data_IF_185043932080
#
_entry.id   IF_185043932080
#
_cell.length_a   1.000
_cell.length_b   1.000
_cell.length_c   1.000
_cell.angle_alpha   90.00
_cell.angle_beta   90.00
_cell.angle_gamma   90.00
#
_symmetry.space_group_name_H-M   'P 1'
#
loop_
_entity.id
_entity.type
_entity.pdbx_description
1 polymer ?
#
# COMPACT_ATOMS: atom_id res chain seq x y z
N UNK A 1 -76.59 -30.38 -33.28
CA UNK A 1 -75.97 -31.02 -31.63
C UNK A 1 -74.58 -30.11 -32.06
N UNK A 2 -74.85 -29.19 -31.23
CA UNK A 2 -73.56 -28.38 -30.68
C UNK A 2 -72.57 -28.80 -29.33
N UNK A 3 -71.71 -28.88 -29.18
CA UNK A 3 -71.30 -29.56 -28.10
C UNK A 3 -70.26 -28.60 -27.52
N UNK A 4 -71.57 -28.19 -26.26
CA UNK A 4 -70.78 -27.41 -25.42
C UNK A 4 -70.04 -28.25 -24.16
N UNK A 5 -68.67 -28.03 -23.82
CA UNK A 5 -68.37 -28.51 -22.31
C UNK A 5 -66.96 -27.49 -22.33
N UNK A 6 -67.37 -26.87 -21.16
CA UNK A 6 -66.67 -26.16 -19.74
C UNK A 6 -65.31 -25.31 -20.44
N UNK A 7 -65.77 -23.95 -20.17
CA UNK A 7 -64.96 -23.34 -19.48
C UNK A 7 -65.09 -23.11 -17.66
N UNK A 8 -64.23 -23.07 -17.14
CA UNK A 8 -64.00 -22.95 -15.96
C UNK A 8 -62.88 -24.28 -15.02
N UNK A 9 -61.38 -23.21 -15.50
CA UNK A 9 -60.99 -23.14 -13.65
C UNK A 9 -59.73 -22.71 -13.69
N UNK A 10 -59.95 -21.78 -12.81
CA UNK A 10 -58.79 -21.31 -11.92
C UNK A 10 -57.87 -19.59 -12.99
N UNK A 11 -58.43 -18.72 -13.37
CA UNK A 11 -57.75 -17.64 -13.05
C UNK A 11 -57.58 -17.19 -11.34
N UNK A 12 -56.69 -17.83 -10.57
CA UNK A 12 -56.05 -16.80 -9.34
C UNK A 12 -54.84 -17.57 -9.59
N UNK A 13 -54.02 -16.91 -10.18
CA UNK A 13 -52.54 -16.59 -10.44
C UNK A 13 -52.73 -14.82 -10.04
N UNK A 14 -53.45 -14.40 -9.33
CA UNK A 14 -53.02 -12.89 -8.93
C UNK A 14 -53.06 -13.26 -6.88
N UNK A 15 -52.39 -11.93 -6.73
CA UNK A 15 -52.24 -11.91 -5.57
C UNK A 15 -51.56 -12.69 -4.39
N UNK A 16 -50.13 -13.25 -4.73
CA UNK A 16 -49.24 -12.98 -3.77
C UNK A 16 -47.88 -11.94 -4.43
N UNK A 17 -48.13 -10.78 -4.37
CA UNK A 17 -47.20 -9.97 -4.55
C UNK A 17 -46.98 -9.29 -3.12
N UNK A 18 -45.61 -10.22 -2.68
CA UNK A 18 -45.14 -10.02 -1.60
C UNK A 18 -44.83 -8.00 -1.85
N UNK A 19 -45.26 -7.80 -1.02
CA UNK A 19 -44.79 -6.42 -1.09
C UNK A 19 -44.36 -6.14 0.43
N UNK A 20 -42.60 -6.57 -0.48
CA UNK A 20 -41.69 -5.96 0.79
C UNK A 20 -41.69 -4.11 0.71
N UNK A 21 -42.48 -3.72 1.64
CA UNK A 21 -41.80 -2.33 1.43
C UNK A 21 -40.81 -1.96 2.23
N UNK A 22 -40.16 -1.85 0.98
CA UNK A 22 -38.46 -1.39 1.01
C UNK A 22 -38.45 0.17 1.69
N UNK A 23 -39.11 0.22 3.32
CA UNK A 23 -38.76 1.53 4.34
C UNK A 23 -37.28 2.05 3.82
N UNK A 24 -37.50 2.73 3.03
CA UNK A 24 -36.39 3.58 2.70
C UNK A 24 -35.54 3.80 3.78
N UNK A 25 -34.63 3.48 4.16
CA UNK A 25 -33.61 3.86 5.57
C UNK A 25 -33.78 5.00 5.90
N UNK A 26 -33.55 5.67 7.08
CA UNK A 26 -33.69 6.74 7.35
C UNK A 26 -32.03 7.30 7.53
N UNK A 27 -31.40 8.19 6.72
CA UNK A 27 -30.03 8.80 6.99
C UNK A 27 -29.65 9.69 7.80
N UNK A 28 -28.18 9.61 8.54
CA UNK A 28 -28.05 10.80 9.47
C UNK A 28 -28.68 10.50 10.73
N UNK A 29 -29.18 9.36 11.45
CA UNK A 29 -29.76 9.40 12.62
C UNK A 29 -28.85 9.36 14.01
N UNK A 30 -29.57 10.09 14.84
CA UNK A 30 -29.16 9.95 16.33
C UNK A 30 -30.08 8.75 16.94
N UNK A 31 -29.27 8.30 18.19
CA UNK A 31 -29.84 7.78 19.15
C UNK A 31 -30.22 8.40 20.63
N UNK A 32 -30.97 7.87 21.25
CA UNK A 32 -32.08 8.70 22.61
C UNK A 32 -30.62 9.41 23.14
N UNK A 33 -29.35 9.03 22.83
CA UNK A 33 -28.29 9.77 23.38
C UNK A 33 -27.11 10.38 22.58
N UNK A 34 -27.97 11.21 21.38
CA UNK A 34 -27.70 11.92 20.79
C UNK A 34 -26.16 11.78 19.98
N UNK A 35 -26.16 10.15 20.33
CA UNK A 35 -24.89 9.69 19.58
C UNK A 35 -25.33 9.05 17.98
N UNK A 36 -24.47 9.16 16.98
CA UNK A 36 -24.68 8.85 15.72
C UNK A 36 -24.94 7.20 15.70
N UNK A 37 -25.95 7.25 14.92
CA UNK A 37 -26.98 5.81 14.65
C UNK A 37 -26.96 4.94 13.04
N UNK A 38 -27.00 3.94 12.54
CA UNK A 38 -27.70 3.78 11.22
C UNK A 38 -26.84 4.46 10.18
N UNK A 39 -26.93 4.02 9.19
CA UNK A 39 -26.54 4.36 7.75
C UNK A 39 -26.09 5.97 7.75
N UNK A 40 -25.15 6.56 7.29
CA UNK A 40 -24.55 8.18 7.34
C UNK A 40 -24.36 8.08 6.08
N UNK A 41 -24.11 9.74 5.03
CA UNK A 41 -23.99 10.39 4.15
C UNK A 41 -23.43 11.85 4.43
N UNK A 42 -22.52 11.95 4.27
CA UNK A 42 -21.63 13.26 4.08
C UNK A 42 -21.59 13.52 3.02
N UNK A 43 -21.84 15.38 2.64
CA UNK A 43 -21.61 15.92 1.81
C UNK A 43 -21.02 16.99 1.67
N UNK A 44 -20.02 17.38 0.60
CA UNK A 44 -19.16 18.54 0.38
C UNK A 44 -20.34 19.39 -0.32
N UNK A 45 -20.26 20.90 -0.21
CA UNK A 45 -21.42 22.20 -0.11
C UNK A 45 -21.39 22.10 -1.64
N UNK A 46 -20.80 21.15 -2.60
CA UNK A 46 -21.65 21.20 -4.04
C UNK A 46 -22.28 20.06 -4.37
N UNK A 47 -23.04 18.93 -3.24
CA UNK A 47 -23.93 17.94 -3.11
C UNK A 47 -23.19 16.84 -3.67
N UNK A 48 -21.55 17.02 -3.62
CA UNK A 48 -21.16 15.63 -3.80
C UNK A 48 -20.79 14.74 -2.67
N UNK A 49 -21.16 13.59 -2.44
CA UNK A 49 -20.91 12.67 -1.11
C UNK A 49 -19.44 13.37 -1.29
N UNK A 50 -19.07 13.01 0.43
CA UNK A 50 -17.99 13.38 0.87
C UNK A 50 -17.17 12.06 1.50
N UNK A 51 -18.46 10.94 2.45
CA UNK A 51 -18.38 9.79 3.02
C UNK A 51 -19.47 9.59 3.11
N UNK A 52 -19.83 8.18 2.97
CA UNK A 52 -20.77 6.91 3.41
C UNK A 52 -20.07 6.14 4.04
N UNK A 53 -21.27 5.38 5.63
CA UNK A 53 -20.95 4.65 6.15
C UNK A 53 -21.95 4.01 7.15
N UNK A 54 -21.25 2.80 8.39
CA UNK A 54 -22.78 2.62 9.27
C UNK A 54 -21.97 3.28 10.74
N UNK A 55 -22.81 3.75 11.29
CA UNK A 55 -22.26 4.26 12.68
C UNK A 55 -23.44 3.14 13.87
N UNK A 56 -22.48 2.76 15.07
CA UNK A 56 -23.17 1.96 16.16
C UNK A 56 -23.06 2.95 17.49
N UNK A 57 -24.09 3.65 18.15
CA UNK A 57 -23.63 3.95 19.18
C UNK A 57 -22.13 4.99 19.29
N UNK A 58 -22.48 5.93 17.99
CA UNK A 58 -21.12 7.15 17.59
C UNK A 58 -19.63 6.19 17.23
N UNK A 59 -19.60 5.06 17.30
CA UNK A 59 -19.18 4.84 16.60
C UNK A 59 -18.70 4.07 15.20
N UNK A 60 -17.51 4.21 13.99
CA UNK A 60 -17.94 3.58 13.06
C UNK A 60 -17.78 2.19 13.07
N UNK A 61 -18.60 1.35 12.29
CA UNK A 61 -18.59 0.34 11.94
C UNK A 61 -18.55 -0.46 10.50
N UNK A 62 -18.29 -1.46 10.03
CA UNK A 62 -18.39 -2.12 8.82
C UNK A 62 -17.73 -1.12 7.81
N UNK A 63 -18.38 -0.85 6.69
CA UNK A 63 -17.74 -0.21 5.37
C UNK A 63 -17.67 1.12 5.69
N UNK A 64 -16.77 1.99 5.88
CA UNK A 64 -16.88 3.28 4.91
C UNK A 64 -16.05 3.65 3.74
N UNK A 65 -16.58 4.38 2.76
CA UNK A 65 -16.32 4.91 1.72
C UNK A 65 -16.04 6.35 1.58
N UNK A 66 -14.94 6.84 0.94
CA UNK A 66 -14.64 8.07 0.92
C UNK A 66 -14.04 8.72 -0.22
N UNK A 67 -14.96 9.77 -0.95
CA UNK A 67 -14.84 10.63 -2.15
C UNK A 67 -14.50 11.62 -2.40
N UNK A 68 -13.78 11.96 -3.58
CA UNK A 68 -13.22 13.84 -3.72
C UNK A 68 -14.21 14.31 -4.01
N UNK A 69 -14.23 15.91 -3.74
CA UNK A 69 -15.09 17.07 -4.06
C UNK A 69 -15.68 17.32 -5.51
N UNK A 70 -14.52 16.22 -6.53
CA UNK A 70 -14.58 16.27 -7.88
C UNK A 70 -15.47 15.29 -8.53
N UNK A 71 -15.50 14.21 -7.40
CA UNK A 71 -16.83 12.69 -8.19
C UNK A 71 -16.97 12.02 -7.12
N UNK A 72 -18.05 11.72 -7.05
CA UNK A 72 -18.87 10.67 -5.91
C UNK A 72 -18.62 9.05 -6.75
N UNK A 73 -18.10 9.05 -8.00
CA UNK A 73 -18.47 7.42 -8.57
C UNK A 73 -17.50 6.78 -8.23
N UNK A 74 -16.66 6.95 -7.50
CA UNK A 74 -15.74 5.51 -7.06
C UNK A 74 -15.16 6.11 -5.69
N UNK A 75 -14.90 5.59 -4.49
CA UNK A 75 -14.42 5.82 -3.90
C UNK A 75 -12.60 6.03 -3.59
N UNK A 76 -12.32 6.77 -2.87
CA UNK A 76 -10.80 7.18 -3.34
C UNK A 76 -10.48 6.73 -2.14
N UNK A 77 -10.56 6.24 -0.91
CA UNK A 77 -10.76 5.55 0.53
C UNK A 77 -12.08 4.61 0.56
N UNK A 78 -11.55 3.57 1.35
CA UNK A 78 -12.31 2.31 1.37
C UNK A 78 -11.85 2.29 3.34
N UNK A 79 -12.14 2.39 4.27
CA UNK A 79 -11.92 1.59 5.86
C UNK A 79 -13.16 0.90 5.83
N UNK A 80 -12.51 -0.25 6.04
CA UNK A 80 -13.55 -1.16 6.66
C UNK A 80 -12.85 -1.86 8.17
N UNK A 81 -13.55 -1.17 9.02
CA UNK A 81 -13.52 -1.12 10.81
C UNK A 81 -14.28 -2.53 11.35
N UNK A 82 -13.18 -3.09 12.10
CA UNK A 82 -13.13 -4.03 12.90
C UNK A 82 -12.30 -4.05 14.45
N UNK A 83 -13.31 -4.00 15.36
CA UNK A 83 -12.67 -3.65 16.77
C UNK A 83 -12.32 -2.65 16.53
N UNK A 84 -11.26 -2.01 17.00
CA UNK A 84 -10.25 -1.12 17.54
C UNK A 84 -9.50 -0.55 16.08
N UNK A 85 -9.51 -1.47 15.08
CA UNK A 85 -8.90 -1.52 13.75
C UNK A 85 -9.46 -1.27 12.46
N UNK A 86 -8.99 -1.16 11.68
CA UNK A 86 -9.61 -0.61 10.03
C UNK A 86 -8.66 -1.14 9.05
N UNK A 87 -9.09 -2.01 8.08
CA UNK A 87 -8.14 -2.57 6.98
C UNK A 87 -8.87 -0.93 6.34
N UNK A 88 -7.27 0.09 5.79
CA UNK A 88 -7.98 1.00 4.74
C UNK A 88 -7.47 0.50 3.57
N UNK A 89 -8.01 0.95 2.51
CA UNK A 89 -7.49 0.50 1.07
C UNK A 89 -7.49 1.83 0.41
N UNK A 90 -6.34 2.72 0.09
CA UNK A 90 -6.23 3.50 -1.00
C UNK A 90 -6.63 3.77 -2.70
N UNK A 91 -7.44 4.71 -3.45
CA UNK A 91 -7.06 4.28 -4.69
C UNK A 91 -7.35 5.38 -5.13
N UNK A 92 -6.52 5.58 -6.50
CA UNK A 92 -6.36 6.67 -7.39
C UNK A 92 -7.63 7.32 -7.75
N UNK A 93 -7.60 7.99 -9.05
CA UNK A 93 -9.07 9.22 -9.35
C UNK A 93 -9.51 7.77 -10.33
N UNK A 94 -9.17 6.83 -11.01
CA UNK A 94 -9.08 6.18 -12.26
C UNK A 94 -9.98 4.54 -11.01
N UNK A 95 -9.66 4.48 -9.86
CA UNK A 95 -10.35 3.69 -8.82
C UNK A 95 -9.17 2.41 -8.60
N UNK A 96 -8.02 2.57 -9.11
CA UNK A 96 -7.00 1.29 -8.71
C UNK A 96 -6.42 1.76 -7.73
N UNK A 97 -6.29 0.54 -7.42
CA UNK A 97 -5.77 0.18 -5.75
C UNK A 97 -3.83 0.69 -5.78
N UNK A 98 -4.07 2.07 -4.90
CA UNK A 98 -2.63 2.26 -4.69
C UNK A 98 -2.05 2.05 -3.51
N UNK A 99 -2.42 1.19 -2.48
CA UNK A 99 -2.32 1.15 -0.92
C UNK A 99 -3.77 -0.02 -0.15
N UNK A 100 -2.97 -0.82 0.28
CA UNK A 100 -3.57 -0.78 1.90
C UNK A 100 -2.66 -1.86 2.65
N UNK A 101 -3.01 -1.40 3.91
CA UNK A 101 -2.80 -2.06 5.32
C UNK A 101 -3.84 -1.83 6.52
N UNK A 102 -3.48 -1.82 8.06
CA UNK A 102 -4.32 -1.93 9.21
C UNK A 102 -3.70 -0.49 9.69
N UNK A 103 -4.98 0.09 10.25
CA UNK A 103 -4.57 1.28 10.86
C UNK A 103 -5.48 1.15 12.49
N UNK A 104 -4.40 1.43 13.52
CA UNK A 104 -5.01 2.03 14.80
C UNK A 104 -5.27 3.01 14.74
N UNK A 105 -6.83 3.54 15.15
CA UNK A 105 -6.33 4.88 15.16
C UNK A 105 -6.45 5.74 14.10
N UNK A 106 -5.21 6.33 13.94
CA UNK A 106 -4.66 7.46 13.34
C UNK A 106 -3.29 6.76 12.36
N UNK A 107 -2.74 5.47 13.57
CA UNK A 107 -1.30 4.82 13.04
C UNK A 107 -1.17 3.67 11.79
N UNK A 108 -0.33 3.94 11.42
CA UNK A 108 -0.30 2.36 10.45
C UNK A 108 0.13 1.41 11.50
N UNK A 109 -0.50 0.30 11.51
CA UNK A 109 -0.20 -1.05 11.98
C UNK A 109 0.13 -2.24 11.08
N UNK A 110 1.18 -3.02 11.43
CA UNK A 110 1.49 -4.58 10.65
C UNK A 110 2.17 -4.07 9.07
N UNK A 111 1.60 -4.96 8.12
CA UNK A 111 2.23 -5.15 7.00
C UNK A 111 1.48 -3.85 5.75
N UNK A 112 2.03 -3.06 5.19
CA UNK A 112 1.58 -1.95 4.55
C UNK A 112 2.19 -2.73 3.01
N UNK A 113 0.92 -2.86 1.86
CA UNK A 113 1.29 -3.14 0.63
C UNK A 113 0.73 -1.70 -0.40
N UNK A 114 2.24 -1.87 -1.64
CA UNK A 114 1.70 -0.37 -1.89
C UNK A 114 1.93 -1.17 -3.50
N UNK A 115 0.63 -0.69 -4.20
CA UNK A 115 1.16 -0.83 -6.25
C UNK A 115 1.23 0.22 -7.14
N UNK A 116 1.79 -0.39 -8.07
CA UNK A 116 1.74 0.14 -9.15
C UNK A 116 0.70 0.52 -9.82
N UNK A 117 0.80 1.78 -10.99
CA UNK A 117 -0.12 1.99 -11.82
C UNK A 117 -0.98 0.59 -12.65
N UNK A 118 -0.38 -0.38 -12.81
CA UNK A 118 -0.38 -1.55 -13.51
C UNK A 118 -0.94 -2.66 -12.44
N UNK A 119 -1.09 -2.44 -11.09
CA UNK A 119 -1.72 -3.53 -10.07
C UNK A 119 -0.41 -4.27 -9.20
N UNK A 120 0.67 -4.87 -9.90
CA UNK A 120 1.45 -4.93 -9.54
C UNK A 120 2.04 -4.46 -8.20
N UNK A 121 3.14 -5.24 -7.57
CA UNK A 121 3.72 -5.09 -5.98
C UNK A 121 4.21 -3.54 -6.52
N UNK A 122 4.56 -2.81 -5.38
CA UNK A 122 5.25 -1.90 -5.61
C UNK A 122 6.27 -1.82 -3.82
N UNK A 123 5.66 -1.91 -3.00
CA UNK A 123 6.30 -1.88 -2.05
C UNK A 123 5.94 -2.52 -0.67
N UNK A 124 6.71 -3.54 -0.44
CA UNK A 124 6.14 -4.28 1.23
C UNK A 124 6.66 -3.15 2.31
N UNK A 125 5.75 -3.05 2.92
CA UNK A 125 6.61 -1.80 4.35
C UNK A 125 5.80 -2.87 5.60
N UNK A 126 6.87 -2.40 6.96
CA UNK A 126 6.17 -3.11 8.09
C UNK A 126 6.22 -1.95 8.91
N UNK A 127 5.13 -1.69 9.55
CA UNK A 127 4.98 -0.86 10.85
C UNK A 127 4.55 -0.99 12.01
N UNK A 128 4.91 -0.60 12.70
CA UNK A 128 4.54 -0.81 14.20
C UNK A 128 4.22 0.78 15.06
N UNK A 129 3.21 0.67 16.02
CA UNK A 129 2.67 2.55 16.00
C UNK A 129 3.42 3.66 15.24
N UNK A 130 2.87 3.25 14.05
CA UNK A 130 2.74 4.33 12.90
C UNK A 130 4.67 4.23 12.56
N UNK A 131 5.86 3.90 13.20
CA UNK A 131 6.72 3.91 12.00
C UNK A 131 7.06 2.85 11.54
N UNK A 132 8.35 2.49 10.72
CA UNK A 132 8.61 1.62 9.79
C UNK A 132 9.79 0.91 11.48
N UNK A 133 9.18 -0.78 11.32
CA UNK A 133 9.64 -1.39 12.11
C UNK A 133 9.47 -2.93 11.11
N UNK A 134 10.44 -3.40 11.22
CA UNK A 134 11.17 -4.46 9.84
C UNK A 134 11.76 -3.86 8.35
N UNK A 135 11.58 -5.36 7.38
CA UNK A 135 12.20 -5.35 6.62
C UNK A 135 11.17 -4.05 5.66
N UNK A 136 11.53 -3.34 4.58
CA UNK A 136 10.82 -2.51 3.64
C UNK A 136 11.15 -3.57 2.85
N UNK A 137 10.57 -4.09 1.64
CA UNK A 137 11.02 -4.64 0.28
C UNK A 137 10.92 -3.67 -0.61
N UNK A 138 11.39 -2.95 -1.55
CA UNK A 138 10.53 -2.27 -3.01
C UNK A 138 10.73 -3.15 -3.75
N UNK A 139 10.41 -3.22 -5.24
CA UNK A 139 10.18 -3.97 -6.44
C UNK A 139 10.26 -3.22 -7.96
N UNK A 140 10.87 -3.99 -8.52
CA UNK A 140 11.08 -3.21 -10.16
C UNK A 140 9.56 -3.45 -10.90
N UNK A 141 8.56 -3.14 -12.01
CA UNK A 141 7.39 -3.41 -12.67
C UNK A 141 7.58 -4.82 -13.02
N UNK A 142 8.74 -5.46 -13.10
CA UNK A 142 8.62 -7.04 -13.77
C UNK A 142 8.88 -7.94 -12.16
N UNK A 143 8.36 -7.16 -11.07
CA UNK A 143 8.70 -8.02 -9.74
C UNK A 143 9.56 -8.52 -9.24
N UNK A 144 10.59 -8.21 -9.59
CA UNK A 144 12.13 -8.56 -8.81
C UNK A 144 12.36 -7.21 -8.00
N UNK A 145 12.93 -7.94 -6.94
CA UNK A 145 13.28 -6.65 -5.86
C UNK A 145 14.41 -5.44 -6.34
N UNK A 146 13.73 -4.39 -6.39
CA UNK A 146 15.01 -2.94 -5.97
C UNK A 146 15.76 -3.07 -5.46
N UNK A 147 15.27 -2.86 -3.72
CA UNK A 147 15.74 -2.88 -2.59
C UNK A 147 14.82 -3.50 -1.18
N UNK A 148 15.82 -3.90 -0.68
CA UNK A 148 15.74 -4.75 0.86
C UNK A 148 16.29 -3.91 1.72
N UNK A 149 16.06 -3.56 2.69
CA UNK A 149 16.09 -2.03 3.83
C UNK A 149 15.61 -2.20 5.18
N UNK A 150 16.50 -2.99 5.88
CA UNK A 150 15.81 -2.98 7.08
C UNK A 150 15.77 -2.06 8.33
N UNK A 151 14.57 -1.21 8.91
CA UNK A 151 14.09 -0.55 9.70
C UNK A 151 13.55 -0.81 11.43
N UNK A 152 14.37 0.06 12.27
CA UNK A 152 14.17 -0.08 13.08
C UNK A 152 13.08 1.66 14.21
N UNK A 153 12.16 1.47 14.72
CA UNK A 153 11.52 2.82 15.17
C UNK A 153 11.53 3.65 13.76
N UNK A 154 11.56 3.67 12.58
CA UNK A 154 11.37 4.70 11.96
C UNK A 154 12.54 5.26 11.04
N UNK A 155 13.78 4.59 11.03
CA UNK A 155 15.27 4.57 10.98
C UNK A 155 15.82 3.52 10.24
N UNK A 156 16.49 3.44 9.23
CA UNK A 156 17.72 2.34 8.62
C UNK A 156 18.15 2.29 9.68
N UNK A 157 17.99 0.88 10.25
CA UNK A 157 18.96 -0.02 10.95
C UNK A 157 19.04 -1.84 10.57
N UNK A 158 20.40 -2.27 10.50
CA UNK A 158 20.72 -3.33 10.01
C UNK A 158 20.96 -2.93 8.47
N UNK A 159 21.18 -4.37 7.59
CA UNK A 159 21.44 -4.10 5.99
C UNK A 159 20.89 -3.57 5.29
N UNK A 160 21.03 -2.91 4.23
CA UNK A 160 20.42 -2.52 3.23
C UNK A 160 21.07 -3.03 1.46
N UNK A 161 20.47 -3.43 1.28
CA UNK A 161 20.62 -4.07 -0.24
C UNK A 161 19.89 -3.65 -1.18
N UNK A 162 20.64 -3.30 -2.63
CA UNK A 162 20.09 -2.66 -3.87
C UNK A 162 20.05 -3.93 -4.91
N UNK A 163 19.42 -3.90 -5.63
CA UNK A 163 19.46 -5.05 -6.83
C UNK A 163 19.02 -4.55 -8.47
N UNK A 164 19.63 -5.17 -9.29
CA UNK A 164 19.06 -4.57 -10.52
C UNK A 164 17.80 -5.03 -10.98
N UNK A 165 17.00 -4.76 -12.07
CA UNK A 165 15.97 -5.11 -13.00
C UNK A 165 16.01 -6.82 -13.17
N UNK A 166 17.13 -7.11 -13.65
CA UNK A 166 17.76 -8.75 -13.58
C UNK A 166 17.73 -9.37 -12.21
N UNK A 167 17.83 -8.55 -11.26
CA UNK A 167 17.75 -9.23 -9.91
C UNK A 167 19.23 -9.40 -9.33
N UNK A 168 20.50 -8.64 -10.01
CA UNK A 168 21.43 -8.86 -9.37
C UNK A 168 22.05 -8.03 -8.33
N UNK A 169 22.74 -8.61 -7.21
CA UNK A 169 22.72 -7.07 -5.95
C UNK A 169 24.33 -6.54 -6.82
N UNK A 170 23.90 -5.11 -6.61
CA UNK A 170 24.81 -4.34 -7.22
C UNK A 170 25.31 -3.41 -5.85
N UNK A 171 24.66 -3.40 -4.82
CA UNK A 171 24.82 -2.87 -3.23
C UNK A 171 24.44 -3.48 -1.89
N UNK A 172 25.22 -3.96 -0.92
CA UNK A 172 25.03 -4.19 0.30
C UNK A 172 25.83 -3.28 0.95
N UNK A 173 25.18 -2.53 2.12
CA UNK A 173 25.77 -1.87 3.05
C UNK A 173 24.54 -1.82 4.74
N UNK A 174 25.65 -1.71 5.47
CA UNK A 174 25.01 -1.31 6.97
C UNK A 174 24.73 -0.04 7.35
N UNK A 175 23.07 0.05 8.01
CA UNK A 175 22.90 1.54 8.43
C UNK A 175 22.79 1.26 10.05
N UNK A 176 23.13 1.88 10.73
CA UNK A 176 22.87 1.97 11.99
C UNK A 176 22.18 3.72 12.99
N UNK A 177 21.33 3.61 13.33
CA UNK A 177 20.75 5.51 13.63
C UNK A 177 20.27 5.70 12.29
N UNK A 178 20.24 5.24 11.22
CA UNK A 178 19.65 6.18 9.66
C UNK A 178 20.63 6.40 8.72
N UNK A 179 22.23 6.28 9.19
CA UNK A 179 23.49 6.27 9.10
C UNK A 179 24.00 4.95 8.37
N UNK A 180 25.01 5.48 7.06
CA UNK A 180 26.00 4.39 7.02
C UNK A 180 26.67 3.73 8.18
N UNK A 181 27.33 3.04 8.54
CA UNK A 181 28.02 2.03 9.33
C UNK A 181 28.59 0.99 9.08
N UNK A 182 29.90 0.48 9.68
CA UNK A 182 30.64 -0.78 8.95
C UNK A 182 30.33 -1.10 7.50
N UNK A 183 30.37 -2.20 7.30
CA UNK A 183 31.23 -2.83 5.88
C UNK A 183 30.02 -2.19 4.60
N UNK A 184 30.72 -1.61 3.78
CA UNK A 184 29.67 -1.25 2.18
C UNK A 184 30.33 -2.21 1.18
N UNK A 185 29.52 -2.83 0.62
CA UNK A 185 29.98 -3.55 -0.67
C UNK A 185 29.35 -3.58 -2.34
N UNK A 186 29.72 -2.62 -2.70
CA UNK A 186 29.23 -2.71 -4.76
C UNK A 186 29.93 -3.36 -5.19
N UNK A 187 29.02 -3.73 -6.10
CA UNK A 187 28.96 -4.47 -7.47
C UNK A 187 29.05 -4.52 -8.76
N UNK A 188 29.34 -4.94 -9.59
CA UNK A 188 29.21 -4.58 -11.24
C UNK A 188 27.80 -5.12 -11.43
N UNK A 189 26.78 -5.27 -13.03
CA UNK A 189 26.26 -5.55 -13.49
C UNK A 189 26.55 -7.36 -13.66
N UNK A 190 26.92 -7.84 -13.18
CA UNK A 190 27.51 -9.15 -13.28
C UNK A 190 27.90 -9.54 -11.79
N UNK A 191 27.48 -9.09 -11.32
CA UNK A 191 27.56 -9.52 -9.93
C UNK A 191 29.27 -9.58 -9.18
N UNK A 192 30.26 -9.02 -9.69
CA UNK A 192 31.19 -9.05 -9.52
C UNK A 192 31.77 -7.63 -8.61
N UNK A 193 32.67 -8.13 -7.41
CA UNK A 193 32.87 -7.04 -6.33
C UNK A 193 33.37 -5.73 -7.11
N UNK A 194 33.05 -4.53 -7.34
CA UNK A 194 33.63 -3.35 -7.76
C UNK A 194 34.44 -2.60 -6.71
N UNK A 195 33.84 -2.65 -5.32
CA UNK A 195 34.83 -1.62 -4.39
C UNK A 195 33.98 -2.24 -2.83
N UNK A 196 34.99 -2.08 -1.98
CA UNK A 196 34.28 -2.15 -0.58
C UNK A 196 35.26 -1.72 0.25
N UNK A 197 34.74 -1.26 1.55
CA UNK A 197 35.14 -0.65 2.50
C UNK A 197 34.34 -0.12 3.64
N UNK A 198 34.98 0.37 4.66
CA UNK A 198 34.04 0.42 5.89
C UNK A 198 33.45 2.12 5.85
N UNK A 199 32.05 2.14 6.17
CA UNK A 199 31.80 3.24 6.70
C UNK A 199 31.50 3.99 8.60
N UNK A 200 31.67 4.88 8.77
CA UNK A 200 31.69 5.38 10.18
C UNK A 200 30.62 6.53 10.35
N UNK A 201 29.32 6.71 10.80
CA UNK A 201 28.50 7.78 10.94
C UNK A 201 28.06 8.62 9.37
N UNK A 202 28.08 8.17 8.73
CA UNK A 202 27.56 8.45 7.08
C UNK A 202 28.93 8.50 5.99
N UNK A 203 30.22 8.56 6.59
CA UNK A 203 31.79 8.80 6.39
C UNK A 203 32.38 7.54 6.14
N UNK A 204 32.72 7.59 4.91
CA UNK A 204 34.00 6.29 4.40
C UNK A 204 35.38 6.78 5.28
N UNK A 205 35.71 5.91 5.87
CA UNK A 205 36.75 5.51 6.48
C UNK A 205 37.64 4.33 6.09
N UNK A 206 39.26 4.31 6.43
CA UNK A 206 40.27 3.57 6.11
C UNK A 206 40.45 3.37 4.67
N UNK A 207 41.30 2.23 4.11
CA UNK A 207 41.24 1.82 3.01
C UNK A 207 39.93 1.48 1.99
N UNK A 208 39.79 1.75 0.79
CA UNK A 208 38.85 1.54 0.70
C UNK A 208 39.71 0.12 -0.76
N UNK A 209 39.09 -0.65 -1.04
CA UNK A 209 39.77 -1.32 -1.88
C UNK A 209 38.61 -1.47 -3.19
N UNK A 210 39.21 -1.13 -4.37
CA UNK A 210 38.74 -1.20 -5.75
C UNK A 210 39.10 -2.57 -6.55
N UNK A 211 38.21 -2.97 -7.39
CA UNK A 211 38.86 -3.73 -8.33
C UNK A 211 38.17 -3.84 -10.05
N UNK A 212 38.96 -4.55 -10.45
CA UNK A 212 38.52 -3.63 -11.90
C UNK A 212 38.75 -6.06 -12.17
N UNK A 213 38.03 -6.51 -12.93
CA UNK A 213 38.08 -7.80 -13.57
C UNK A 213 38.69 -8.77 -12.65
N UNK A 214 38.22 -8.31 -11.24
CA UNK A 214 38.63 -9.16 -10.22
C UNK A 214 39.69 -8.83 -9.15
N UNK A 215 40.99 -7.97 -9.78
CA UNK A 215 41.99 -7.57 -9.23
C UNK A 215 41.72 -6.35 -8.80
N UNK A 216 42.45 -6.27 -7.75
CA UNK A 216 42.52 -4.91 -6.75
C UNK A 216 43.43 -4.30 -7.25
N UNK A 217 42.98 -2.34 -8.02
CA UNK A 217 43.63 -1.32 -8.12
C UNK A 217 43.76 -0.68 -7.76
N UNK A 218 44.59 0.55 -7.90
CA UNK A 218 44.63 1.73 -6.75
C UNK A 218 43.68 2.64 -7.56
N UNK A 219 42.90 3.48 -6.38
CA UNK A 219 42.26 4.52 -6.94
C UNK A 219 42.46 5.38 -8.04
N UNK A 220 43.78 5.90 -8.89
CA UNK A 220 44.43 6.53 -9.30
C UNK A 220 44.56 5.50 -11.06
N UNK A 221 44.32 3.96 -10.90
CA UNK A 221 44.28 3.60 -12.28
C UNK A 221 42.86 3.27 -12.14
N UNK A 222 41.54 3.25 -11.24
CA UNK A 222 40.26 3.44 -11.97
C UNK A 222 39.74 4.67 -12.37
N UNK A 223 40.45 5.40 -11.69
CA UNK A 223 39.99 7.06 -12.07
C UNK A 223 40.46 7.51 -13.82
N UNK A 224 41.57 6.87 -14.57
CA UNK A 224 42.23 6.71 -15.36
C UNK A 224 41.77 5.89 -16.40
N UNK A 225 40.96 4.83 -16.23
CA UNK A 225 40.06 3.60 -16.90
C UNK A 225 38.97 4.12 -16.92
N UNK A 226 38.15 4.80 -16.33
CA UNK A 226 36.57 5.00 -16.22
C UNK A 226 36.78 6.55 -17.19
N UNK A 227 37.76 7.52 -17.48
CA UNK A 227 37.38 8.10 -18.21
C UNK A 227 38.17 7.81 -19.90
N UNK A 228 38.60 6.56 -19.72
CA UNK A 228 38.90 5.84 -20.78
C UNK A 228 38.08 5.43 -21.84
N UNK A 229 37.09 4.73 -20.84
CA UNK A 229 35.87 3.94 -20.99
C UNK A 229 34.74 4.50 -21.83
N UNK A 230 34.74 6.20 -21.31
CA UNK A 230 33.38 7.40 -21.53
C UNK A 230 33.91 7.91 -22.24
N UNK A 231 34.38 8.00 -23.46
CA UNK A 231 35.20 8.31 -24.66
C UNK A 231 34.44 6.97 -25.96
#
# INVERSE_FOLDING_TARGET
MLNIKRIFSIALLLSVFFTISIQAQKLNQFDSNGKRTGVWKKFYDNGKIRYSGTFKNGKEIGVFKFYKITSSSQPTIIKEYAKDTATVKFFDAQGRLKSTGKMLAKNREGKWIYYFTNGKLFSEEKYKEGKLDGVVKNYYPNGNITQQTSYKNGKKEGVSKTFTDSGVLIEEVFYANGKLEGEGKYYDLKGGIKEKGMYKAGKRIGKWEFYMDGEIVTKRKKEKLSDLKNK
#
